data_IF_331386765922
#
_entry.id   IF_331386765922
#
_cell.length_a   1.000
_cell.length_b   1.000
_cell.length_c   1.000
_cell.angle_alpha   90.00
_cell.angle_beta   90.00
_cell.angle_gamma   90.00
#
_symmetry.space_group_name_H-M   'P 1'
#
loop_
_entity.id
_entity.type
_entity.pdbx_description
1 polymer ?
#
# COMPACT_ATOMS: atom_id res chain seq x y z
N UNK A 1 18.12 12.94 -15.93
CA UNK A 1 18.59 13.34 -14.68
C UNK A 1 17.33 13.87 -13.60
N UNK A 2 17.10 13.27 -12.46
CA UNK A 2 15.86 13.51 -11.82
C UNK A 2 16.12 15.32 -11.47
N UNK A 3 15.23 16.18 -11.47
CA UNK A 3 15.33 17.41 -11.05
C UNK A 3 15.44 17.32 -9.72
N UNK A 4 15.99 18.52 -9.41
CA UNK A 4 16.41 19.09 -7.90
C UNK A 4 14.97 19.50 -6.77
N UNK A 5 14.22 19.04 -7.49
CA UNK A 5 12.52 18.98 -6.18
C UNK A 5 11.52 17.61 -6.41
N UNK A 6 12.35 16.50 -6.76
CA UNK A 6 11.70 15.50 -7.30
C UNK A 6 12.53 14.33 -6.39
N UNK A 7 11.75 13.33 -5.89
CA UNK A 7 11.86 11.80 -5.95
C UNK A 7 10.94 10.79 -6.94
N UNK A 8 11.94 9.37 -7.57
CA UNK A 8 10.94 8.15 -7.94
C UNK A 8 11.08 7.64 -6.76
N UNK A 9 10.09 6.69 -6.98
CA UNK A 9 9.59 5.63 -5.82
C UNK A 9 9.04 4.61 -6.32
N UNK A 10 10.04 3.45 -6.28
CA UNK A 10 9.22 2.32 -6.45
C UNK A 10 8.58 1.48 -6.08
N UNK A 11 7.21 0.81 -5.82
CA UNK A 11 6.46 0.16 -5.09
C UNK A 11 6.13 -1.05 -5.50
N UNK A 12 7.02 -2.37 -4.72
CA UNK A 12 6.77 -3.79 -4.98
C UNK A 12 6.17 -4.34 -3.91
N UNK A 13 4.97 -4.85 -4.22
CA UNK A 13 3.88 -5.40 -2.78
C UNK A 13 3.66 -7.16 -3.35
N UNK A 14 3.66 -7.94 -2.24
CA UNK A 14 3.12 -9.40 -2.78
C UNK A 14 2.19 -9.64 -1.61
N UNK A 15 1.26 -9.51 -1.87
CA UNK A 15 0.12 -9.32 -0.57
C UNK A 15 -1.22 -11.35 -1.11
N UNK A 16 -1.31 -12.07 -0.44
CA UNK A 16 -1.82 -13.18 -0.60
C UNK A 16 -3.40 -12.82 0.10
N UNK A 17 -4.42 -12.17 0.08
CA UNK A 17 -5.48 -12.09 0.80
C UNK A 17 -6.01 -13.20 1.52
N UNK A 18 -5.51 -14.40 1.35
CA UNK A 18 -6.04 -15.81 1.77
C UNK A 18 -7.19 -15.31 1.81
N UNK A 19 -7.91 -16.08 0.75
CA UNK A 19 -9.47 -16.56 0.73
C UNK A 19 -10.36 -17.07 -0.65
N UNK A 20 -11.61 -17.36 -0.43
CA UNK A 20 -11.85 -17.66 -1.78
C UNK A 20 -12.32 -16.45 -3.24
N UNK A 21 -11.19 -15.56 -3.10
CA UNK A 21 -10.99 -14.32 -4.37
C UNK A 21 -10.88 -15.12 -5.36
N UNK A 22 -11.30 -14.96 -6.41
CA UNK A 22 -11.10 -14.97 -7.55
C UNK A 22 -9.56 -14.66 -7.89
N UNK A 23 -8.70 -15.26 -8.32
CA UNK A 23 -7.16 -14.82 -8.98
C UNK A 23 -7.46 -13.56 -9.80
N UNK A 24 -8.46 -13.64 -10.82
CA UNK A 24 -8.25 -12.06 -11.64
C UNK A 24 -8.85 -11.07 -11.00
N UNK A 25 -9.78 -11.06 -9.35
CA UNK A 25 -9.97 -9.77 -9.31
C UNK A 25 -8.37 -9.54 -8.22
N UNK A 26 -7.90 -10.57 -7.62
CA UNK A 26 -6.75 -10.05 -6.94
C UNK A 26 -5.86 -9.26 -8.06
N UNK A 27 -5.71 -9.91 -9.00
CA UNK A 27 -4.51 -9.06 -10.09
C UNK A 27 -5.30 -7.87 -10.65
N UNK A 28 -6.65 -7.71 -10.96
CA UNK A 28 -7.03 -6.85 -11.12
C UNK A 28 -6.71 -5.39 -10.38
N UNK A 29 -7.57 -5.70 -9.05
CA UNK A 29 -7.21 -5.03 -7.55
C UNK A 29 -5.44 -4.44 -7.43
N UNK A 30 -4.74 -5.61 -7.62
CA UNK A 30 -3.48 -5.43 -7.77
C UNK A 30 -2.62 -4.08 -8.70
N UNK A 31 -3.73 -4.57 -10.14
CA UNK A 31 -2.87 -3.37 -10.98
C UNK A 31 -3.65 -2.03 -11.21
N UNK A 32 -5.03 -1.97 -10.17
CA UNK A 32 -5.64 -0.94 -10.61
C UNK A 32 -4.95 0.19 -9.04
N UNK A 33 -4.89 -0.38 -7.83
CA UNK A 33 -4.95 -0.04 -6.74
C UNK A 33 -3.08 0.77 -6.82
N UNK A 34 -1.96 -0.01 -7.16
CA UNK A 34 -0.95 0.32 -7.18
C UNK A 34 -1.06 1.62 -7.83
N UNK A 35 -1.37 2.30 -9.13
CA UNK A 35 -1.51 3.56 -10.10
C UNK A 35 -2.05 4.08 -8.94
N UNK A 36 -3.08 3.83 -8.06
CA UNK A 36 -4.47 4.86 -7.79
C UNK A 36 -3.41 5.43 -6.08
N UNK A 37 -2.76 4.29 -5.17
CA UNK A 37 -2.20 4.55 -4.20
C UNK A 37 -1.01 5.92 -4.39
N UNK A 38 -0.03 5.01 -5.66
CA UNK A 38 0.87 6.48 -5.90
C UNK A 38 0.70 7.54 -6.54
N UNK A 39 -0.58 7.90 -6.92
CA UNK A 39 -1.44 9.04 -6.99
C UNK A 39 -1.81 9.70 -5.52
N UNK A 40 -2.64 9.10 -4.94
CA UNK A 40 -2.44 9.44 -3.50
C UNK A 40 -1.68 9.90 -2.44
N UNK A 41 -0.49 9.14 -2.76
CA UNK A 41 0.34 9.05 -1.94
C UNK A 41 1.01 10.30 -2.16
N UNK A 42 1.33 10.55 -3.89
CA UNK A 42 1.48 11.77 -3.98
C UNK A 42 1.12 13.00 -3.58
N UNK A 43 -0.62 13.25 -3.70
CA UNK A 43 -1.40 14.20 -2.83
C UNK A 43 -1.26 14.36 -1.35
N UNK A 44 -0.61 13.20 -0.69
CA UNK A 44 -0.47 13.13 0.59
C UNK A 44 0.57 13.93 1.14
N UNK A 45 1.88 13.52 0.10
CA UNK A 45 2.93 14.12 0.07
C UNK A 45 2.82 15.76 0.30
N UNK A 46 2.28 16.33 -0.90
CA UNK A 46 2.16 17.56 -0.66
C UNK A 46 1.56 18.56 0.32
N UNK A 47 0.71 17.90 0.82
CA UNK A 47 -0.18 18.26 1.73
C UNK A 47 0.61 17.89 3.53
N UNK A 48 1.79 16.94 3.81
CA UNK A 48 2.23 16.70 4.73
C UNK A 48 2.98 17.58 5.50
N UNK A 49 3.39 18.37 4.67
CA UNK A 49 4.12 19.59 5.94
C UNK A 49 3.31 20.49 6.50
N UNK A 50 2.24 20.75 5.85
CA UNK A 50 1.38 21.56 6.74
C UNK A 50 0.52 20.99 7.80
N UNK A 51 -0.10 19.38 7.19
CA UNK A 51 -0.56 18.57 8.36
C UNK A 51 0.54 18.15 9.40
N UNK A 52 1.96 18.26 9.41
CA UNK A 52 2.53 17.74 10.29
C UNK A 52 2.55 19.13 11.58
N UNK A 53 2.94 20.32 10.66
CA UNK A 53 3.33 21.10 11.48
C UNK A 53 1.91 21.39 12.46
N UNK A 54 0.80 20.86 12.74
CA UNK A 54 -0.03 21.25 13.78
C UNK A 54 -0.36 19.83 14.47
N UNK A 55 0.08 18.72 13.75
CA UNK A 55 0.62 17.32 14.62
C UNK A 55 1.78 16.64 15.17
N UNK A 56 2.08 17.44 16.20
CA UNK A 56 3.19 17.07 16.82
C UNK A 56 3.93 17.09 16.03
N UNK A 57 4.93 18.43 15.47
CA UNK A 57 5.99 18.64 14.55
C UNK A 57 7.27 17.64 14.87
N UNK A 58 7.42 17.78 16.00
CA UNK A 58 8.48 17.28 16.69
C UNK A 58 8.67 15.59 16.96
N UNK A 59 7.13 15.28 17.07
CA UNK A 59 7.38 13.34 17.06
C UNK A 59 7.71 13.23 15.45
N UNK A 60 8.49 12.35 15.12
CA UNK A 60 9.06 11.70 14.40
C UNK A 60 10.25 10.66 14.70
N UNK A 61 9.37 9.64 15.15
CA UNK A 61 10.43 8.30 16.01
C UNK A 61 10.85 7.63 15.15
N UNK A 62 10.49 7.80 13.52
CA UNK A 62 11.45 7.42 12.27
C UNK A 62 13.01 7.96 12.07
N UNK A 63 12.76 9.16 12.62
CA UNK A 63 14.20 9.87 12.10
C UNK A 63 14.72 9.77 13.86
N UNK A 64 14.40 9.61 14.95
CA UNK A 64 14.68 9.70 16.34
C UNK A 64 14.46 8.82 17.37
N UNK A 65 15.05 7.43 17.07
CA UNK A 65 14.48 6.63 17.67
C UNK A 65 14.29 6.43 18.86
N UNK A 66 15.17 7.45 19.84
CA UNK A 66 14.67 7.85 21.10
C UNK A 66 13.31 7.76 21.72
N UNK A 67 12.51 8.80 20.84
CA UNK A 67 11.62 9.15 20.98
C UNK A 67 10.88 7.30 21.60
N UNK A 68 11.10 6.25 20.97
CA UNK A 68 10.51 4.90 21.10
C UNK A 68 11.04 4.32 22.17
N UNK A 69 11.81 5.55 23.39
CA UNK A 69 12.33 4.24 24.40
C UNK A 69 11.41 3.50 25.28
N UNK A 70 10.02 4.46 25.32
CA UNK A 70 9.03 3.36 26.18
C UNK A 70 8.20 2.38 25.45
N UNK A 71 8.87 1.89 24.07
CA UNK A 71 7.64 0.99 23.39
C UNK A 71 8.16 -0.19 23.79
N UNK A 72 7.24 -1.47 24.09
CA UNK A 72 8.02 -2.91 23.83
C UNK A 72 8.76 -3.20 22.86
N UNK A 73 9.81 -3.79 23.29
CA UNK A 73 10.68 -4.73 22.54
C UNK A 73 10.13 -5.93 21.89
N UNK A 74 10.40 -6.10 20.84
CA UNK A 74 9.87 -7.44 20.09
C UNK A 74 11.09 -8.57 20.11
N UNK A 75 10.98 -9.53 21.30
CA UNK A 75 11.95 -10.85 21.04
C UNK A 75 11.57 -11.41 20.20
N UNK A 76 12.91 -11.71 19.09
CA UNK A 76 12.92 -12.24 17.80
C UNK A 76 12.54 -13.60 18.23
N UNK A 77 13.10 -14.60 19.03
CA UNK A 77 12.96 -15.77 19.67
C UNK A 77 11.62 -16.24 20.13
N UNK A 78 10.45 -15.16 20.21
CA UNK A 78 9.43 -15.48 20.65
C UNK A 78 8.05 -15.27 19.61
N UNK A 79 8.87 -15.07 17.88
CA UNK A 79 8.12 -14.86 16.49
C UNK A 79 8.25 -16.45 16.32
N UNK A 80 7.02 -16.54 15.03
CA UNK A 80 7.09 -17.90 14.91
C UNK A 80 6.90 -17.62 13.47
N UNK A 81 7.57 -18.36 12.44
CA UNK A 81 8.22 -18.61 11.05
C UNK A 81 6.45 -18.68 10.16
N UNK A 82 6.26 -17.53 9.52
CA UNK A 82 4.84 -17.33 8.82
C UNK A 82 4.94 -18.62 7.24
N UNK A 83 4.64 -19.87 7.42
CA UNK A 83 5.04 -20.65 5.78
C UNK A 83 3.64 -20.06 5.31
N UNK A 84 4.36 -19.74 3.47
CA UNK A 84 3.36 -19.60 2.71
C UNK A 84 3.13 -20.54 1.72
N UNK A 85 2.04 -21.14 1.61
CA UNK A 85 1.93 -22.07 0.64
C UNK A 85 0.92 -21.86 -0.22
N UNK A 86 1.94 -21.19 -1.35
CA UNK A 86 0.81 -20.84 -2.39
C UNK A 86 0.79 -22.04 -3.42
N UNK A 87 -0.60 -22.53 -4.05
CA UNK A 87 -0.90 -23.03 -5.43
C UNK A 87 -0.14 -22.63 -6.35
N UNK A 88 0.24 -22.85 -7.40
CA UNK A 88 0.49 -22.64 -8.75
C UNK A 88 -0.87 -22.51 -9.11
N UNK A 89 -1.41 -21.51 -9.60
CA UNK A 89 -2.89 -21.21 -10.70
C UNK A 89 -2.49 -21.02 -11.65
N UNK A 90 -2.81 -21.50 -12.50
CA UNK A 90 -3.20 -21.26 -14.02
C UNK A 90 -4.37 -20.40 -14.45
N UNK A 91 -3.84 -19.25 -15.16
CA UNK A 91 -4.65 -18.18 -15.78
C UNK A 91 -4.90 -18.10 -16.94
N UNK A 92 -4.70 -19.56 -17.79
CA UNK A 92 -4.96 -19.13 -19.51
C UNK A 92 -6.64 -19.11 -19.96
N UNK A 93 -7.45 -19.37 -18.89
CA UNK A 93 -8.99 -19.10 -19.34
C UNK A 93 -9.55 -18.05 -18.97
N UNK A 94 -8.99 -17.12 -18.22
CA UNK A 94 -9.89 -15.57 -18.01
C UNK A 94 -10.15 -14.85 -19.00
N UNK A 95 -11.04 -14.88 -19.42
CA UNK A 95 -12.01 -13.20 -20.36
C UNK A 95 -12.14 -12.42 -19.45
N UNK A 96 -11.63 -10.78 -20.77
CA UNK A 96 -12.56 -9.90 -20.14
C UNK A 96 -13.58 -9.33 -20.10
N UNK A 97 -14.61 -10.29 -20.35
CA UNK A 97 -16.03 -9.60 -20.68
C UNK A 97 -16.88 -9.95 -19.32
N UNK A 98 -16.52 -10.75 -18.75
CA UNK A 98 -17.27 -10.67 -17.17
C UNK A 98 -17.06 -9.29 -16.19
N UNK A 99 -17.26 -7.95 -16.73
CA UNK A 99 -16.15 -6.97 -16.08
C UNK A 99 -17.01 -5.76 -16.02
N UNK A 100 -18.00 -5.56 -16.44
CA UNK A 100 -19.17 -4.30 -16.47
C UNK A 100 -19.53 -4.04 -14.69
N UNK A 101 -19.71 -4.75 -14.48
CA UNK A 101 -20.69 -4.27 -13.39
C UNK A 101 -20.46 -3.89 -12.06
N UNK A 102 -19.00 -3.75 -11.73
CA UNK A 102 -18.74 -3.67 -9.90
C UNK A 102 -18.26 -2.62 -9.10
N UNK A 103 -17.56 -1.79 -10.32
CA UNK A 103 -16.79 -0.19 -9.58
C UNK A 103 -17.36 1.03 -9.96
N UNK A 104 -18.87 1.27 -10.75
CA UNK A 104 -18.84 2.20 -10.65
C UNK A 104 -19.53 2.68 -9.31
N UNK A 105 -18.61 3.27 -8.37
CA UNK A 105 -19.23 4.06 -7.05
C UNK A 105 -18.04 4.62 -6.59
N UNK A 106 -18.15 6.01 -6.42
CA UNK A 106 -17.49 6.70 -5.76
C UNK A 106 -16.17 7.83 -6.61
N UNK A 107 -16.59 8.19 -7.53
CA UNK A 107 -16.20 9.56 -8.03
C UNK A 107 -16.78 10.59 -8.03
N UNK A 108 -16.77 10.77 -6.33
CA UNK A 108 -16.67 12.48 -6.16
C UNK A 108 -16.04 13.16 -5.95
N UNK A 109 -15.37 13.51 -6.56
CA UNK A 109 -14.33 14.71 -6.46
C UNK A 109 -15.37 15.81 -6.35
N UNK A 110 -14.93 16.19 -5.05
CA UNK A 110 -15.43 17.52 -4.12
C UNK A 110 -13.81 18.25 -3.80
N UNK A 111 -14.02 19.44 -4.38
CA UNK A 111 -13.09 20.62 -4.60
C UNK A 111 -11.79 20.53 -3.43
#
# INVERSE_FOLDING_TARGET
MLNDHGCQITYVTHSDPKGKLPLWLVNRITKTVAPKLSRKLHKVCLKYPHWKSEHAPHWKPWLFPEQQINFRRINISECQPRDYDQPIIDETKVSSKDFKGVLEGDDEDND
#
